data_IF_856597695380
#
_entry.id   IF_856597695380
#
_cell.length_a   1.000
_cell.length_b   1.000
_cell.length_c   1.000
_cell.angle_alpha   90.00
_cell.angle_beta   90.00
_cell.angle_gamma   90.00
#
_symmetry.space_group_name_H-M   'P 1'
#
loop_
_entity.id
_entity.type
_entity.pdbx_description
1 polymer ?
#
# COMPACT_ATOMS: atom_id res chain seq x y z
N UNK A 1 1.99 -20.11 7.00
CA UNK A 1 1.58 -19.21 5.85
C UNK A 1 1.32 -18.05 6.49
N UNK A 2 2.64 -16.65 6.38
CA UNK A 2 1.99 -15.73 6.83
C UNK A 2 0.96 -15.00 6.04
N UNK A 3 0.01 -14.51 6.34
CA UNK A 3 -0.78 -13.74 5.33
C UNK A 3 0.13 -11.76 5.30
N UNK A 4 0.07 -11.19 3.75
CA UNK A 4 1.06 -10.30 3.89
C UNK A 4 -0.22 -9.22 4.49
N UNK A 5 0.51 -8.70 5.85
CA UNK A 5 -0.35 -7.84 6.56
C UNK A 5 -0.74 -6.30 6.19
N UNK A 6 -0.08 -6.53 5.13
CA UNK A 6 -0.90 -4.85 4.17
C UNK A 6 -1.18 -5.32 3.00
N UNK A 7 -1.95 -6.22 2.86
CA UNK A 7 -2.84 -6.85 1.43
C UNK A 7 -4.16 -5.31 1.46
N UNK A 8 -4.12 -4.17 1.13
CA UNK A 8 -5.42 -3.72 0.69
C UNK A 8 -6.51 -4.83 0.63
N UNK A 9 -7.86 -4.48 2.03
CA UNK A 9 -8.93 -5.27 1.89
C UNK A 9 -10.27 -4.29 0.70
N UNK A 10 -10.59 -5.45 -0.02
CA UNK A 10 -11.32 -5.68 -1.70
C UNK A 10 -12.80 -4.38 -0.71
N UNK A 11 -13.19 -3.25 -1.23
CA UNK A 11 -14.15 -2.77 -1.40
C UNK A 11 -15.40 -3.07 -1.57
N UNK A 12 -15.73 -4.11 -2.71
CA UNK A 12 -16.73 -5.13 -2.65
C UNK A 12 -17.05 -5.56 -2.12
N UNK A 13 -17.83 -6.75 -1.30
CA UNK A 13 -18.33 -7.99 -1.07
C UNK A 13 -17.95 -9.60 -2.24
N UNK A 14 -17.19 -9.76 -2.44
CA UNK A 14 -16.78 -10.61 -2.84
C UNK A 14 -17.34 -11.98 -3.31
N UNK A 15 -17.68 -12.20 -1.83
CA UNK A 15 -18.88 -13.59 -1.68
C UNK A 15 -20.24 -12.99 -2.21
N UNK A 16 -21.02 -11.82 -2.40
CA UNK A 16 -21.90 -11.86 -3.18
C UNK A 16 -21.72 -11.75 -4.27
N UNK A 17 -20.85 -11.22 -4.76
CA UNK A 17 -20.12 -11.83 -6.81
C UNK A 17 -20.33 -13.08 -7.02
N UNK A 18 -19.40 -13.51 -6.18
CA UNK A 18 -19.45 -15.00 -6.19
C UNK A 18 -20.82 -15.81 -6.58
N UNK A 19 -21.49 -15.25 -5.57
CA UNK A 19 -22.84 -16.09 -5.01
C UNK A 19 -23.69 -15.89 -6.73
N UNK A 20 -23.75 -14.58 -6.78
CA UNK A 20 -24.51 -14.37 -8.28
C UNK A 20 -24.36 -15.09 -9.52
N UNK A 21 -22.66 -15.07 -9.96
CA UNK A 21 -21.94 -15.88 -10.66
C UNK A 21 -22.20 -17.24 -10.59
N UNK A 22 -22.43 -18.19 -9.44
CA UNK A 22 -22.66 -19.16 -9.14
C UNK A 22 -24.55 -19.69 -9.65
N UNK A 23 -25.16 -18.69 -8.72
CA UNK A 23 -25.96 -18.18 -9.40
C UNK A 23 -26.74 -18.38 -10.71
N UNK A 24 -26.08 -17.46 -11.55
CA UNK A 24 -26.72 -17.69 -13.06
C UNK A 24 -25.73 -18.61 -13.57
N UNK A 25 -24.73 -19.23 -13.25
CA UNK A 25 -24.25 -20.91 -14.02
C UNK A 25 -25.07 -21.89 -13.80
N UNK A 26 -26.07 -21.97 -12.66
CA UNK A 26 -26.97 -22.72 -12.10
C UNK A 26 -28.33 -22.84 -12.50
N UNK A 27 -28.72 -21.58 -12.28
CA UNK A 27 -31.02 -21.09 -12.67
C UNK A 27 -30.21 -21.32 -14.14
N UNK A 28 -29.71 -20.33 -15.03
CA UNK A 28 -29.62 -19.90 -16.06
C UNK A 28 -30.96 -19.19 -16.38
N UNK A 29 -31.13 -18.28 -15.85
CA UNK A 29 -31.91 -17.50 -15.68
C UNK A 29 -32.58 -15.98 -15.84
N UNK A 30 -32.60 -15.52 -16.70
CA UNK A 30 -32.60 -13.95 -17.10
C UNK A 30 -32.14 -12.83 -16.00
N UNK A 31 -32.54 -13.10 -15.06
CA UNK A 31 -32.95 -11.98 -13.75
C UNK A 31 -31.33 -12.81 -12.82
N UNK A 32 -31.30 -13.68 -13.00
CA UNK A 32 -29.55 -14.41 -12.23
C UNK A 32 -28.37 -13.66 -13.07
N UNK A 33 -28.77 -14.03 -14.84
CA UNK A 33 -27.88 -13.57 -15.74
C UNK A 33 -27.61 -12.18 -15.71
N UNK A 34 -28.71 -11.45 -15.43
CA UNK A 34 -28.16 -9.72 -15.42
C UNK A 34 -28.18 -8.96 -14.34
N UNK A 35 -27.70 -10.32 -13.04
CA UNK A 35 -27.31 -9.57 -11.81
C UNK A 35 -26.09 -9.93 -11.69
N UNK A 36 -25.64 -10.93 -12.86
CA UNK A 36 -24.30 -11.20 -12.48
C UNK A 36 -23.58 -10.14 -13.47
N UNK A 37 -24.07 -10.16 -14.66
CA UNK A 37 -23.71 -9.09 -15.31
C UNK A 37 -23.19 -7.37 -14.66
N UNK A 38 -24.39 -7.04 -13.89
CA UNK A 38 -24.24 -5.89 -13.41
C UNK A 38 -23.22 -5.72 -12.14
N UNK A 39 -22.46 -6.80 -11.65
CA UNK A 39 -21.03 -6.98 -10.75
C UNK A 39 -20.11 -6.56 -11.99
N UNK A 40 -20.24 -6.84 -12.81
CA UNK A 40 -18.63 -6.24 -14.15
C UNK A 40 -17.87 -5.19 -13.60
N UNK A 41 -19.25 -3.85 -13.89
CA UNK A 41 -18.08 -2.37 -13.58
C UNK A 41 -17.89 -2.31 -12.53
N UNK A 42 -18.51 -3.22 -11.73
CA UNK A 42 -18.14 -2.65 -9.88
C UNK A 42 -16.66 -3.79 -10.04
N UNK A 43 -16.48 -4.77 -10.54
CA UNK A 43 -15.17 -5.49 -10.43
C UNK A 43 -13.92 -4.97 -11.29
N UNK A 44 -14.58 -4.28 -12.73
CA UNK A 44 -13.36 -3.38 -13.17
C UNK A 44 -13.05 -2.27 -12.34
N UNK A 45 -13.96 -1.54 -11.98
CA UNK A 45 -13.37 -0.25 -10.78
C UNK A 45 -12.75 -0.85 -9.76
N UNK A 46 -12.99 -2.29 -8.85
CA UNK A 46 -11.91 -2.73 -7.73
C UNK A 46 -10.50 -2.84 -8.53
N UNK A 47 -10.59 -3.94 -9.67
CA UNK A 47 -9.18 -3.98 -10.56
C UNK A 47 -8.27 -2.42 -10.69
N UNK A 48 -9.08 -1.43 -11.44
CA UNK A 48 -8.24 -0.27 -11.13
C UNK A 48 -7.64 0.47 -10.02
N UNK A 49 -9.24 0.47 -8.74
CA UNK A 49 -8.18 0.92 -7.52
C UNK A 49 -7.05 -0.25 -6.84
N UNK A 50 -6.90 -1.28 -6.98
CA UNK A 50 -5.97 -1.79 -6.57
C UNK A 50 -4.88 -1.95 -7.66
N UNK A 51 -4.61 -1.83 -8.81
CA UNK A 51 -3.80 -1.41 -9.45
C UNK A 51 -3.15 0.10 -9.51
N UNK A 52 -3.94 0.91 -8.84
CA UNK A 52 -3.32 2.50 -8.55
C UNK A 52 -2.91 2.10 -7.07
N UNK A 53 -3.53 1.39 -6.03
CA UNK A 53 -2.44 1.31 -5.00
C UNK A 53 -1.35 0.58 -5.02
N UNK A 54 -1.57 -1.02 -5.93
CA UNK A 54 -0.31 -1.30 -6.16
C UNK A 54 0.92 -0.42 -6.87
N UNK A 55 0.72 0.39 -7.71
CA UNK A 55 1.35 1.27 -8.32
C UNK A 55 1.99 2.33 -7.21
N UNK A 56 1.32 2.96 -6.94
CA UNK A 56 1.49 3.87 -5.16
C UNK A 56 2.76 2.84 -3.93
N UNK A 57 2.04 2.26 -3.92
CA UNK A 57 3.22 0.96 -2.72
C UNK A 57 4.64 0.74 -3.81
N UNK A 58 4.80 0.71 -4.96
CA UNK A 58 5.50 0.68 -5.60
C UNK A 58 6.23 1.43 -5.31
N UNK A 59 5.86 2.73 -5.82
CA UNK A 59 6.58 4.01 -5.80
C UNK A 59 6.95 4.44 -4.35
N UNK A 60 6.28 4.18 -3.62
CA UNK A 60 6.71 4.24 -2.16
C UNK A 60 8.01 3.46 -1.77
N UNK A 61 8.39 2.62 -2.20
CA UNK A 61 9.14 1.07 -1.65
C UNK A 61 10.33 1.71 -2.53
N UNK A 62 10.10 2.24 -4.14
CA UNK A 62 11.07 2.88 -4.88
C UNK A 62 11.75 3.47 -4.69
N UNK A 63 11.38 4.91 -3.79
CA UNK A 63 12.06 6.00 -3.18
C UNK A 63 12.67 5.45 -1.81
N UNK A 64 11.60 4.63 -0.92
CA UNK A 64 12.27 4.43 0.14
C UNK A 64 13.98 3.84 -0.10
N UNK A 65 13.79 2.65 -1.09
CA UNK A 65 14.84 2.23 -1.53
C UNK A 65 16.42 3.03 -2.22
N UNK A 66 16.05 4.33 -3.09
CA UNK A 66 16.80 5.32 -3.39
C UNK A 66 17.26 5.69 -1.83
N UNK A 67 16.55 6.42 -1.07
CA UNK A 67 17.31 7.24 -0.01
C UNK A 67 17.92 6.41 1.06
N UNK A 68 17.19 4.88 1.32
CA UNK A 68 18.74 4.18 1.78
C UNK A 68 20.24 3.87 0.72
N UNK A 69 20.19 4.40 -0.46
CA UNK A 69 21.53 4.06 -1.58
C UNK A 69 21.95 5.50 -1.19
N UNK A 70 20.87 6.30 -0.87
CA UNK A 70 21.65 7.83 -0.91
C UNK A 70 22.34 8.20 0.63
N UNK A 71 21.45 7.83 1.99
CA UNK A 71 22.66 7.49 2.91
C UNK A 71 23.55 6.72 3.09
N UNK A 72 23.56 5.51 2.68
CA UNK A 72 25.21 4.86 1.91
C UNK A 72 26.49 5.16 1.46
N UNK A 73 25.74 6.18 0.48
CA UNK A 73 26.58 6.97 -0.21
C UNK A 73 26.79 8.31 0.39
N UNK A 74 25.94 8.91 1.23
CA UNK A 74 26.39 10.17 1.86
C UNK A 74 27.13 9.48 3.26
N UNK A 75 27.20 8.45 3.84
CA UNK A 75 28.15 7.83 4.90
C UNK A 75 29.28 7.52 4.42
N UNK A 76 29.89 7.21 3.09
CA UNK A 76 31.05 7.19 2.05
C UNK A 76 31.84 8.32 1.91
N UNK A 77 30.64 9.27 1.67
CA UNK A 77 31.17 10.72 1.35
C UNK A 77 31.66 11.62 2.72
N UNK A 78 31.73 10.94 4.06
CA UNK A 78 31.75 11.65 5.29
C UNK A 78 30.93 12.97 5.09
N UNK A 79 29.87 13.12 4.77
CA UNK A 79 28.48 13.80 5.16
C UNK A 79 28.10 14.03 6.54
N UNK A 80 27.79 14.83 7.35
CA UNK A 80 27.21 15.12 8.20
C UNK A 80 26.00 14.50 8.79
N UNK A 81 24.72 14.54 8.20
CA UNK A 81 23.96 13.64 8.44
C UNK A 81 23.30 12.61 7.18
N UNK A 82 24.18 11.70 7.18
CA UNK A 82 23.74 10.79 6.00
C UNK A 82 22.30 10.14 6.17
N UNK A 83 21.92 10.34 7.75
CA UNK A 83 20.05 9.36 8.06
C UNK A 83 19.66 10.23 7.48
N UNK A 84 19.73 11.36 7.42
CA UNK A 84 18.60 12.65 6.70
C UNK A 84 17.34 12.09 5.53
N UNK A 85 18.30 11.43 4.17
CA UNK A 85 17.60 11.15 3.52
C UNK A 85 16.69 9.90 3.42
N UNK A 86 16.71 9.48 4.57
CA UNK A 86 15.83 8.17 5.42
C UNK A 86 14.67 8.12 6.77
N UNK A 87 15.24 9.87 6.96
CA UNK A 87 14.10 10.27 7.69
C UNK A 87 13.19 11.06 7.21
N UNK A 88 13.73 11.91 5.98
CA UNK A 88 12.87 12.84 5.27
C UNK A 88 11.76 11.55 4.39
N UNK A 89 12.10 10.51 3.71
CA UNK A 89 11.70 9.32 3.03
C UNK A 89 10.20 8.90 4.07
N UNK A 90 10.88 8.57 5.26
CA UNK A 90 10.19 7.90 6.60
C UNK A 90 9.38 8.58 6.28
N UNK A 91 9.47 10.30 6.95
CA UNK A 91 8.37 10.97 7.19
C UNK A 91 7.00 11.48 6.03
N UNK A 92 7.60 11.72 4.82
CA UNK A 92 6.98 11.44 3.43
C UNK A 92 6.12 10.24 3.22
N UNK A 93 6.16 9.03 4.02
CA UNK A 93 5.33 7.99 4.34
C UNK A 93 4.50 8.15 5.34
N UNK A 94 4.59 9.15 6.51
CA UNK A 94 3.79 9.39 7.67
C UNK A 94 4.27 8.11 8.39
N UNK A 95 5.27 7.82 8.22
CA UNK A 95 5.67 6.65 9.00
C UNK A 95 7.02 6.63 10.06
N UNK A 96 7.82 8.28 10.29
CA UNK A 96 8.76 8.63 11.00
C UNK A 96 7.93 8.41 13.09
N UNK A 97 8.69 8.10 13.65
CA UNK A 97 8.08 8.02 14.68
C UNK A 97 8.02 9.16 15.77
N UNK A 98 7.10 9.10 16.68
CA UNK A 98 7.20 10.69 17.22
C UNK A 98 8.37 11.49 17.58
N UNK A 99 8.93 10.22 18.25
CA UNK A 99 10.22 10.79 18.86
C UNK A 99 11.42 11.68 18.02
N UNK A 100 11.26 11.20 16.93
CA UNK A 100 11.85 11.79 15.47
C UNK A 100 11.12 13.16 14.64
N UNK A 101 10.42 13.53 14.99
CA UNK A 101 9.44 14.35 14.80
C UNK A 101 10.36 15.91 14.99
N UNK A 102 10.20 16.56 13.92
CA UNK A 102 10.62 18.26 14.07
C UNK A 102 9.88 19.16 15.40
N UNK A 103 10.54 19.15 16.52
CA UNK A 103 10.17 19.46 17.97
C UNK A 103 10.29 18.93 19.33
N UNK A 104 10.14 17.48 18.80
CA UNK A 104 10.66 16.54 19.88
C UNK A 104 12.13 16.71 19.82
N UNK A 105 12.58 16.87 21.60
CA UNK A 105 13.62 17.39 22.15
C UNK A 105 14.09 15.91 22.08
N UNK A 106 15.33 15.54 21.50
CA UNK A 106 15.99 14.09 21.41
C UNK A 106 16.65 13.63 23.06
N UNK A 107 16.02 12.66 23.46
CA UNK A 107 15.99 12.36 24.69
C UNK A 107 17.80 12.11 25.11
N UNK A 108 18.87 13.29 25.00
CA UNK A 108 20.24 12.90 25.78
C UNK A 108 20.19 11.37 26.34
N UNK A 109 21.05 10.44 25.64
CA UNK A 109 21.47 9.36 25.51
C UNK A 109 22.76 9.09 26.61
N UNK A 110 22.07 9.33 27.74
CA UNK A 110 23.38 9.29 28.75
C UNK A 110 24.25 8.05 28.55
N UNK A 111 25.40 7.91 28.20
CA UNK A 111 26.50 7.11 28.39
C UNK A 111 26.09 5.50 28.75
#
# INVERSE_FOLDING_TARGET
>A
MTRPQHAPRPTLDLDAVRTHLRDAHARRVSTALWTAIADVPVLITEIDRLRTLLALARGQYANLLAAARATLAADQDGENDPLGYLRDEVDANGQLPHRYAPGSRPVDGGR
#
